data_IF_529652354139
#
_entry.id   IF_529652354139
#
_cell.length_a   1.000
_cell.length_b   1.000
_cell.length_c   1.000
_cell.angle_alpha   90.00
_cell.angle_beta   90.00
_cell.angle_gamma   90.00
#
_symmetry.space_group_name_H-M   'P 1'
#
loop_
_entity.id
_entity.type
_entity.pdbx_description
1 polymer ?
#
# COMPACT_ATOMS: atom_id res chain seq x y z
N UNK A 1 -22.74 3.42 -8.79
CA UNK A 1 -23.41 2.35 -9.29
C UNK A 1 -24.08 1.38 -8.26
N UNK A 2 -23.22 1.37 -6.94
CA UNK A 2 -24.09 1.13 -5.60
C UNK A 2 -25.71 2.14 -5.41
N UNK A 3 -25.57 3.45 -5.27
CA UNK A 3 -26.54 4.08 -5.12
C UNK A 3 -27.79 4.04 -5.95
N UNK A 4 -27.45 4.23 -7.83
CA UNK A 4 -28.18 3.68 -8.30
C UNK A 4 -28.80 1.80 -8.20
N UNK A 5 -28.28 1.47 -7.61
CA UNK A 5 -28.35 -0.16 -7.10
C UNK A 5 -29.29 0.20 -6.32
N UNK A 6 -29.78 1.01 -5.28
CA UNK A 6 -30.53 1.52 -4.42
C UNK A 6 -29.92 1.12 -3.19
N UNK A 7 -28.60 0.57 -2.91
CA UNK A 7 -27.66 0.62 -1.72
C UNK A 7 -27.67 1.88 -1.48
N UNK A 8 -27.80 2.11 0.22
CA UNK A 8 -26.90 3.13 0.72
C UNK A 8 -25.52 2.97 0.93
N UNK A 9 -24.92 4.51 0.58
CA UNK A 9 -23.18 3.79 0.37
C UNK A 9 -22.81 4.57 1.90
N UNK A 10 -22.03 4.18 2.57
CA UNK A 10 -21.20 4.99 3.60
C UNK A 10 -18.92 4.51 3.47
N UNK A 11 -18.93 5.43 3.71
CA UNK A 11 -17.58 5.94 4.30
C UNK A 11 -17.06 5.99 5.63
N UNK A 12 -16.69 5.27 6.68
CA UNK A 12 -16.26 6.10 8.33
C UNK A 12 -15.33 4.35 8.28
N UNK A 13 -15.64 4.72 10.03
CA UNK A 13 -14.80 3.31 10.98
C UNK A 13 -15.62 2.05 10.64
N UNK A 14 -17.29 2.03 10.67
CA UNK A 14 -18.09 0.98 10.88
C UNK A 14 -18.27 0.70 11.90
N UNK A 15 -17.50 2.03 13.29
CA UNK A 15 -18.26 1.87 14.29
C UNK A 15 -18.76 2.85 14.92
N UNK A 16 -19.64 3.17 15.74
CA UNK A 16 -20.34 4.55 15.78
C UNK A 16 -20.08 5.32 16.96
N UNK A 17 -19.21 4.50 17.54
CA UNK A 17 -18.20 5.53 18.24
C UNK A 17 -16.50 5.79 18.11
N UNK A 18 -16.36 5.40 16.91
CA UNK A 18 -14.75 5.60 16.79
C UNK A 18 -14.64 6.11 15.49
N UNK A 19 -13.61 6.88 15.01
CA UNK A 19 -13.33 7.33 13.73
C UNK A 19 -12.72 6.51 13.13
N UNK A 20 -11.78 7.06 11.95
CA UNK A 20 -11.43 5.15 11.15
C UNK A 20 -9.73 5.24 11.63
N UNK A 21 -9.39 5.94 12.88
CA UNK A 21 -7.82 5.73 13.04
C UNK A 21 -8.17 4.97 14.33
N UNK A 22 -9.48 4.06 14.77
CA UNK A 22 -9.65 3.23 15.37
C UNK A 22 -9.51 3.76 16.98
N UNK A 23 -9.78 5.43 17.13
CA UNK A 23 -10.03 5.95 18.08
C UNK A 23 -11.11 5.98 18.39
N UNK A 24 -11.65 5.94 20.15
CA UNK A 24 -12.85 6.53 20.48
C UNK A 24 -13.54 8.17 20.07
N UNK A 25 -14.45 7.90 19.72
CA UNK A 25 -14.93 9.67 19.68
C UNK A 25 -16.21 9.35 19.97
N UNK A 26 -17.21 10.54 20.28
CA UNK A 26 -18.32 11.17 20.47
C UNK A 26 -19.14 10.96 19.29
N UNK A 27 -17.96 12.07 17.85
CA UNK A 27 -18.73 12.38 16.57
C UNK A 27 -17.79 11.41 15.90
N UNK A 28 -17.98 10.11 15.22
CA UNK A 28 -17.65 9.79 13.90
C UNK A 28 -17.00 10.89 13.07
N UNK A 29 -15.92 10.20 12.38
CA UNK A 29 -15.93 11.28 11.07
C UNK A 29 -15.79 10.03 9.94
N UNK A 30 -16.20 10.72 8.53
CA UNK A 30 -15.75 10.18 7.66
C UNK A 30 -14.45 10.17 7.13
N UNK A 31 -14.02 9.08 6.75
CA UNK A 31 -12.49 8.12 6.60
C UNK A 31 -11.80 9.42 5.85
N UNK A 32 -10.72 8.69 5.56
CA UNK A 32 -9.35 9.90 4.17
C UNK A 32 -10.15 9.97 3.00
N UNK A 33 -10.10 10.68 2.11
CA UNK A 33 -11.08 10.79 0.94
C UNK A 33 -9.91 11.66 -0.02
N UNK A 34 -8.56 11.27 0.52
CA UNK A 34 -7.59 12.12 -0.19
C UNK A 34 -7.35 11.44 -1.81
N UNK A 35 -8.63 11.43 -2.93
CA UNK A 35 -8.52 10.64 -4.14
C UNK A 35 -7.41 11.63 -4.85
N UNK A 36 -6.84 11.16 -5.72
CA UNK A 36 -6.44 11.67 -6.77
C UNK A 36 -6.98 12.30 -7.79
N UNK A 37 -8.15 11.98 -7.58
CA UNK A 37 -9.56 13.45 -8.83
C UNK A 37 -10.23 13.89 -8.20
N UNK A 38 -11.37 14.50 -9.18
CA UNK A 38 -12.49 15.50 -8.44
C UNK A 38 -13.71 14.36 -8.52
N UNK A 39 -14.33 14.57 -7.40
CA UNK A 39 -14.78 13.42 -7.21
C UNK A 39 -16.05 14.03 -5.90
N UNK A 40 -17.70 13.77 -6.45
CA UNK A 40 -18.54 14.34 -5.12
C UNK A 40 -18.86 13.71 -4.08
N UNK A 41 -18.52 14.32 -2.58
CA UNK A 41 -18.94 13.61 -1.77
C UNK A 41 -19.86 12.95 -1.69
N UNK A 42 -21.38 13.68 -2.63
CA UNK A 42 -22.68 12.44 -2.66
C UNK A 42 -22.64 11.18 -3.11
N UNK A 43 -21.49 10.59 -3.59
CA UNK A 43 -21.38 9.32 -3.54
C UNK A 43 -21.39 8.67 -2.12
N UNK A 44 -21.34 9.34 -1.12
CA UNK A 44 -21.25 8.58 0.22
C UNK A 44 -22.40 9.27 0.92
N UNK A 45 -23.69 8.65 1.12
CA UNK A 45 -24.75 8.96 1.85
C UNK A 45 -24.29 9.08 3.29
N UNK A 46 -23.72 8.66 3.82
CA UNK A 46 -23.40 8.65 5.48
C UNK A 46 -21.97 8.10 5.89
N UNK A 47 -21.17 8.41 7.05
CA UNK A 47 -20.50 7.65 7.26
C UNK A 47 -21.14 6.33 8.25
N UNK A 48 -22.29 5.81 8.19
CA UNK A 48 -22.44 4.67 9.40
C UNK A 48 -24.00 4.16 8.79
N UNK A 49 -23.95 2.70 8.62
CA UNK A 49 -24.79 1.86 7.67
C UNK A 49 -25.95 1.97 8.64
N UNK A 50 -26.03 2.49 9.74
CA UNK A 50 -27.03 2.49 10.49
C UNK A 50 -28.55 3.53 10.14
N UNK A 51 -27.93 4.40 9.71
CA UNK A 51 -28.81 5.63 8.78
C UNK A 51 -29.66 5.30 8.09
N UNK A 52 -29.21 3.89 7.41
CA UNK A 52 -30.24 3.64 5.79
C UNK A 52 -31.77 3.16 6.62
N UNK A 53 -32.82 3.15 5.46
CA UNK A 53 -33.96 2.52 5.70
C UNK A 53 -34.21 0.89 6.09
N UNK A 54 -34.66 0.98 6.63
CA UNK A 54 -35.46 -0.33 7.25
C UNK A 54 -35.16 -1.65 5.80
N UNK A 55 -34.56 -2.69 6.12
CA UNK A 55 -34.36 -3.62 4.68
C UNK A 55 -33.42 -3.19 3.27
N UNK A 56 -33.10 -2.05 3.75
CA UNK A 56 -32.22 -1.32 2.51
C UNK A 56 -30.55 -1.78 2.80
N UNK A 57 -30.17 -2.34 1.30
CA UNK A 57 -28.89 -2.92 1.30
C UNK A 57 -28.06 -1.68 1.29
N UNK A 58 -26.39 -1.73 1.85
CA UNK A 58 -25.80 -0.81 2.20
C UNK A 58 -23.94 -1.58 1.25
N UNK A 59 -23.49 -0.53 0.66
CA UNK A 59 -22.25 -0.49 1.04
C UNK A 59 -21.15 0.62 1.70
N UNK A 60 -20.36 -0.42 2.48
CA UNK A 60 -19.61 0.10 3.70
C UNK A 60 -18.38 0.16 3.29
N UNK A 61 -17.35 1.41 3.38
CA UNK A 61 -15.87 1.21 2.80
C UNK A 61 -15.26 1.53 4.03
N UNK A 62 -14.89 0.53 5.10
CA UNK A 62 -14.44 0.90 6.35
C UNK A 62 -12.84 1.30 6.18
N UNK A 63 -12.77 2.48 6.70
CA UNK A 63 -11.17 2.73 6.53
C UNK A 63 -10.54 2.33 7.94
N UNK A 64 -9.09 2.33 7.89
CA UNK A 64 -8.55 1.57 8.72
C UNK A 64 -6.83 2.58 8.94
N UNK A 65 -6.30 3.15 9.92
CA UNK A 65 -5.28 3.70 9.85
C UNK A 65 -3.76 3.01 9.39
N UNK A 66 -4.18 1.85 10.22
CA UNK A 66 -3.29 0.62 9.63
C UNK A 66 -1.99 0.90 10.67
N UNK A 67 -0.40 0.81 9.76
CA UNK A 67 0.57 1.15 10.13
C UNK A 67 1.28 2.24 10.58
N UNK A 68 0.29 3.54 9.86
CA UNK A 68 0.44 4.71 10.63
C UNK A 68 0.22 5.41 11.85
N UNK A 69 -0.76 4.58 12.53
CA UNK A 69 -0.52 4.72 13.55
C UNK A 69 0.19 4.77 14.88
N UNK A 70 1.86 4.34 14.33
CA UNK A 70 2.88 4.28 14.94
C UNK A 70 3.49 5.83 14.90
N UNK A 71 2.90 6.06 14.22
CA UNK A 71 3.96 7.69 13.98
C UNK A 71 5.41 7.46 13.31
N UNK A 72 6.21 8.69 13.00
CA UNK A 72 7.27 8.79 12.47
C UNK A 72 8.52 9.02 13.59
N UNK A 73 7.86 8.58 14.97
CA UNK A 73 8.95 9.33 16.11
C UNK A 73 8.88 8.80 17.08
N UNK A 74 9.81 8.84 17.67
CA UNK A 74 9.80 7.57 18.97
C UNK A 74 8.65 8.48 20.01
N UNK A 75 8.30 9.25 19.72
CA UNK A 75 7.27 10.06 20.89
C UNK A 75 5.59 9.32 20.43
N UNK A 76 6.07 9.06 18.30
CA UNK A 76 4.95 8.75 17.84
C UNK A 76 4.30 7.09 18.37
N UNK A 77 5.59 6.41 18.84
CA UNK A 77 5.45 4.99 19.86
C UNK A 77 5.06 5.06 21.03
N UNK A 78 5.46 6.02 21.61
CA UNK A 78 5.41 5.88 22.91
C UNK A 78 3.76 6.48 23.33
N UNK A 79 3.36 7.37 22.23
CA UNK A 79 1.69 7.79 22.13
C UNK A 79 0.80 6.35 21.39
N UNK A 80 1.57 5.99 20.98
CA UNK A 80 0.60 4.03 20.60
C UNK A 80 0.78 3.34 21.96
N UNK A 81 1.59 2.85 22.47
CA UNK A 81 1.82 2.42 23.62
C UNK A 81 0.48 3.27 24.44
N UNK A 82 0.48 4.04 24.98
CA UNK A 82 -0.67 5.07 25.56
C UNK A 82 -1.83 4.83 25.29
N UNK A 83 -1.98 4.60 23.75
CA UNK A 83 -3.37 4.36 23.47
C UNK A 83 -3.88 3.05 23.80
N UNK A 84 -2.89 1.95 23.52
CA UNK A 84 -3.28 0.50 23.68
C UNK A 84 -3.25 0.02 25.04
N UNK A 85 -2.50 1.23 25.88
CA UNK A 85 -2.79 0.79 27.78
C UNK A 85 -4.32 1.31 28.11
N UNK A 86 -4.26 2.67 27.61
CA UNK A 86 -5.64 3.07 27.80
C UNK A 86 -6.73 2.45 27.21
N UNK A 87 -6.89 1.66 26.33
CA UNK A 87 -8.35 1.01 25.61
C UNK A 87 -7.93 -0.78 25.61
N UNK A 88 -6.83 -0.88 26.32
CA UNK A 88 -7.02 -2.49 26.69
C UNK A 88 -7.23 -3.45 25.74
N UNK A 89 -7.12 -4.76 25.85
CA UNK A 89 -8.02 -5.63 24.57
C UNK A 89 -6.36 -6.01 23.23
N UNK A 90 -5.48 -5.29 23.01
CA UNK A 90 -4.47 -5.26 22.52
C UNK A 90 -3.69 -6.44 22.67
N UNK A 91 -3.39 -7.11 24.02
CA UNK A 91 -1.81 -7.83 24.22
C UNK A 91 -1.21 -6.85 24.70
N UNK A 92 0.15 -7.28 25.02
CA UNK A 92 1.35 -6.50 25.49
C UNK A 92 1.68 -6.41 24.18
N UNK A 93 2.93 -5.21 24.59
CA UNK A 93 3.74 -4.64 22.99
C UNK A 93 4.76 -5.99 22.88
N UNK A 94 4.81 -5.28 21.43
CA UNK A 94 5.93 -6.28 20.83
C UNK A 94 6.94 -6.35 21.24
N UNK A 95 7.75 -7.33 21.85
CA UNK A 95 9.27 -7.57 22.29
C UNK A 95 9.92 -7.54 21.07
N UNK A 96 10.95 -6.26 21.72
CA UNK A 96 12.07 -6.19 20.08
C UNK A 96 12.51 -7.59 19.53
N UNK A 97 12.87 -8.04 20.90
CA UNK A 97 13.59 -9.99 20.55
C UNK A 97 12.69 -10.80 19.96
N UNK A 98 11.20 -10.38 19.12
CA UNK A 98 10.59 -11.27 18.85
C UNK A 98 10.35 -10.41 17.15
N UNK A 99 11.19 -9.32 16.89
CA UNK A 99 11.17 -8.62 15.96
C UNK A 99 11.66 -9.11 14.75
N UNK A 100 11.67 -9.93 13.52
CA UNK A 100 12.46 -10.25 12.51
C UNK A 100 12.24 -9.03 11.38
N UNK A 101 13.52 -8.90 11.45
CA UNK A 101 13.26 -7.81 10.66
C UNK A 101 13.81 -8.26 8.89
N UNK A 102 13.55 -7.63 7.55
CA UNK A 102 14.41 -8.35 6.57
C UNK A 102 15.85 -7.84 6.31
N UNK A 103 16.73 -8.70 5.79
CA UNK A 103 17.99 -8.90 5.98
C UNK A 103 18.33 -7.45 5.71
N UNK A 104 18.17 -6.49 5.16
CA UNK A 104 18.62 -5.38 4.83
C UNK A 104 18.74 -4.27 5.95
N UNK A 105 17.96 -4.52 6.94
CA UNK A 105 17.99 -3.81 7.64
C UNK A 105 18.74 -4.05 8.80
N UNK A 106 19.96 -3.14 9.49
CA UNK A 106 20.34 -3.57 10.90
C UNK A 106 19.42 -3.45 11.91
N UNK A 107 20.34 -4.47 13.05
CA UNK A 107 19.33 -5.14 14.50
C UNK A 107 19.73 -4.09 15.07
N UNK A 108 19.63 -2.11 15.20
CA UNK A 108 19.81 -1.30 15.44
C UNK A 108 18.08 -0.80 16.52
N UNK A 109 17.98 -0.13 17.58
CA UNK A 109 17.30 0.07 18.34
C UNK A 109 16.28 0.80 17.54
N UNK A 110 16.51 2.15 17.40
CA UNK A 110 15.42 2.69 16.33
C UNK A 110 14.55 1.56 15.07
N UNK A 111 15.67 0.40 14.19
CA UNK A 111 14.38 -0.86 13.46
C UNK A 111 14.02 -0.94 14.28
N UNK A 112 14.38 -1.66 15.64
CA UNK A 112 13.18 -2.44 15.90
C UNK A 112 12.67 -2.23 16.71
N UNK A 113 12.58 -1.08 17.39
CA UNK A 113 11.35 -0.24 17.80
C UNK A 113 10.13 0.09 17.08
N UNK A 114 10.49 0.71 15.81
CA UNK A 114 9.65 0.94 14.53
C UNK A 114 8.96 -0.37 14.07
N UNK A 115 9.68 -1.71 13.67
CA UNK A 115 8.99 -2.88 13.23
C UNK A 115 7.87 -3.11 14.74
N UNK A 116 8.41 -2.89 15.95
CA UNK A 116 7.78 -3.65 16.88
C UNK A 116 6.31 -2.59 16.85
N UNK A 117 6.35 -1.01 16.82
CA UNK A 117 5.30 -0.54 16.76
C UNK A 117 4.66 -0.50 15.41
N UNK A 118 5.12 -1.40 13.94
CA UNK A 118 4.23 -1.83 13.47
C UNK A 118 3.05 -2.65 13.22
N UNK A 119 3.61 -3.88 14.49
CA UNK A 119 3.13 -5.18 14.31
C UNK A 119 2.09 -4.83 15.34
N UNK A 120 2.48 -3.78 16.24
CA UNK A 120 1.45 -3.45 17.23
C UNK A 120 -0.01 -2.42 16.69
N UNK A 121 0.45 -1.75 15.66
CA UNK A 121 -0.78 -1.27 15.02
C UNK A 121 -1.54 -1.97 14.00
N UNK A 122 -1.31 -3.26 13.45
CA UNK A 122 -1.37 -4.46 12.79
C UNK A 122 -2.81 -5.41 13.75
N UNK A 123 -2.07 -5.36 15.24
CA UNK A 123 -3.23 -5.91 16.07
C UNK A 123 -4.48 -4.99 16.64
N UNK A 124 -4.20 -3.43 16.47
CA UNK A 124 -5.21 -2.76 16.20
C UNK A 124 -6.35 -2.49 15.57
N UNK A 125 -5.55 -3.23 14.36
CA UNK A 125 -6.36 -2.83 12.87
C UNK A 125 -7.29 -3.99 13.35
N UNK A 126 -6.55 -5.30 13.46
CA UNK A 126 -7.43 -6.52 13.43
C UNK A 126 -8.76 -6.73 14.89
N UNK A 127 -8.13 -5.70 16.04
CA UNK A 127 -9.49 -5.83 16.86
C UNK A 127 -10.21 -4.81 16.21
N UNK A 128 -10.00 -3.54 15.59
CA UNK A 128 -11.19 -2.87 15.26
C UNK A 128 -11.97 -3.82 14.59
N UNK A 129 -11.55 -4.39 13.40
CA UNK A 129 -12.00 -5.23 12.29
C UNK A 129 -13.23 -6.65 13.35
N UNK A 130 -12.65 -7.20 14.06
CA UNK A 130 -13.19 -7.86 15.12
C UNK A 130 -14.75 -7.06 15.74
N UNK A 131 -14.47 -5.62 16.02
CA UNK A 131 -16.04 -4.87 16.87
C UNK A 131 -16.76 -4.48 15.54
N UNK A 132 -16.07 -4.42 14.38
CA UNK A 132 -16.97 -4.03 13.50
C UNK A 132 -17.69 -5.38 12.91
N UNK A 133 -17.03 -6.45 12.74
CA UNK A 133 -17.79 -7.87 12.88
C UNK A 133 -18.78 -8.37 14.04
N UNK A 134 -18.20 -7.89 14.93
CA UNK A 134 -19.21 -8.40 16.08
C UNK A 134 -20.34 -7.66 16.09
N UNK A 135 -20.40 -6.28 15.80
CA UNK A 135 -21.53 -5.61 15.21
C UNK A 135 -22.58 -5.78 14.29
N UNK A 136 -22.07 -6.03 13.53
CA UNK A 136 -22.54 -6.98 12.07
C UNK A 136 -23.68 -8.44 12.57
N UNK A 137 -22.74 -8.65 13.74
CA UNK A 137 -23.41 -10.10 14.44
C UNK A 137 -24.40 -9.89 15.17
N UNK A 138 -24.09 -8.89 16.05
CA UNK A 138 -25.21 -8.24 16.74
C UNK A 138 -26.59 -7.59 15.77
N UNK A 139 -26.45 -6.89 14.68
CA UNK A 139 -27.48 -6.16 14.11
C UNK A 139 -28.26 -7.20 13.19
N UNK A 140 -27.25 -9.22 13.48
CA UNK A 140 -28.22 -9.93 12.77
C UNK A 140 -27.66 -9.74 11.10
N UNK A 141 -27.01 -9.54 10.52
CA UNK A 141 -26.61 -8.69 9.43
C UNK A 141 -25.75 -9.60 8.66
N UNK A 142 -24.65 -10.03 9.96
CA UNK A 142 -23.35 -11.07 9.42
C UNK A 142 -23.21 -11.72 8.30
N UNK A 143 -24.25 -12.63 8.10
CA UNK A 143 -24.17 -13.78 7.19
C UNK A 143 -24.87 -13.29 6.23
N UNK A 144 -25.41 -12.18 6.10
CA UNK A 144 -25.73 -12.20 4.83
C UNK A 144 -25.17 -10.86 3.72
N UNK A 145 -23.49 -10.48 4.56
CA UNK A 145 -22.50 -9.66 4.26
C UNK A 145 -21.30 -10.00 3.84
N UNK A 146 -20.90 -9.65 2.61
CA UNK A 146 -19.64 -9.49 2.13
C UNK A 146 -18.80 -8.83 2.89
N UNK A 147 -17.59 -9.48 3.62
CA UNK A 147 -16.81 -8.71 4.13
C UNK A 147 -15.50 -9.02 3.19
N UNK A 148 -15.04 -7.87 3.24
CA UNK A 148 -13.80 -7.66 1.97
C UNK A 148 -12.64 -7.02 3.07
N UNK A 149 -11.02 -7.45 3.68
CA UNK A 149 -10.25 -7.39 4.10
C UNK A 149 -8.99 -7.02 3.08
N UNK A 150 -8.43 -5.72 2.84
CA UNK A 150 -6.70 -5.73 2.49
C UNK A 150 -6.68 -4.12 2.35
N UNK A 151 -5.28 -4.17 2.01
CA UNK A 151 -4.65 -2.78 2.03
C UNK A 151 -4.13 -2.24 0.85
N UNK A 152 -4.33 -0.57 1.51
CA UNK A 152 -4.70 0.23 -0.01
C UNK A 152 -2.62 0.04 -1.00
N UNK A 153 -1.46 -0.52 0.25
CA UNK A 153 -0.43 -0.63 -0.05
C UNK A 153 0.60 -1.61 1.25
N UNK A 154 1.65 -1.91 0.88
CA UNK A 154 2.49 -3.00 1.72
C UNK A 154 2.99 -1.79 2.91
N UNK A 155 3.97 -2.37 3.17
CA UNK A 155 4.39 -1.52 5.07
C UNK A 155 5.21 -0.22 4.05
N UNK A 156 5.28 0.76 4.76
CA UNK A 156 5.64 2.31 4.28
C UNK A 156 7.09 2.29 5.02
N UNK A 157 7.96 0.95 4.96
CA UNK A 157 9.35 1.44 5.50
C UNK A 157 10.29 1.67 4.01
N UNK A 158 11.48 1.09 3.70
CA UNK A 158 12.33 2.21 3.06
C UNK A 158 12.35 1.15 1.69
N UNK A 159 11.79 0.03 1.76
CA UNK A 159 11.84 -0.94 0.55
C UNK A 159 10.20 -1.17 0.20
N UNK A 160 9.10 -0.63 0.90
CA UNK A 160 8.13 -0.87 1.21
C UNK A 160 7.33 0.10 -0.03
N UNK A 161 6.04 0.82 0.50
CA UNK A 161 5.62 1.64 -0.18
C UNK A 161 6.51 2.36 -0.95
N UNK A 162 6.05 2.73 -2.11
CA UNK A 162 6.75 3.36 -3.31
C UNK A 162 7.65 2.79 -4.27
N UNK A 163 8.03 1.26 -3.82
CA UNK A 163 8.24 0.09 -4.83
C UNK A 163 7.40 -0.87 -5.01
N UNK A 164 8.36 -1.63 -6.52
CA UNK A 164 7.62 -3.11 -6.48
C UNK A 164 7.53 -4.25 -6.34
N UNK A 165 8.83 -4.10 -4.78
CA UNK A 165 8.91 -5.54 -4.37
C UNK A 165 7.52 -5.67 -3.36
N UNK A 166 7.41 -7.39 -3.40
CA UNK A 166 6.53 -7.71 -2.48
C UNK A 166 6.28 -6.89 -1.03
N UNK A 167 7.21 -6.74 -0.64
CA UNK A 167 6.97 -5.68 0.84
C UNK A 167 6.48 -4.27 0.21
N UNK A 168 6.29 -3.78 -1.14
CA UNK A 168 5.35 -3.02 -1.30
C UNK A 168 3.96 -3.02 -1.93
N UNK A 169 3.62 -4.35 -2.46
CA UNK A 169 2.63 -4.83 -3.35
C UNK A 169 2.34 -6.47 -3.10
N UNK A 170 2.40 -7.04 -2.43
CA UNK A 170 1.89 -8.32 -1.77
C UNK A 170 1.58 -7.78 -0.27
N UNK A 171 -0.15 -7.62 -0.67
CA UNK A 171 -1.05 -7.52 0.36
C UNK A 171 -1.92 -8.52 0.77
N UNK A 172 -2.29 -8.36 2.26
CA UNK A 172 -3.27 -9.07 2.57
C UNK A 172 -4.76 -8.87 1.83
N UNK A 173 -5.20 -10.23 1.08
CA UNK A 173 -6.53 -10.40 0.81
C UNK A 173 -7.79 -11.25 1.24
N UNK A 174 -8.47 -10.65 2.32
CA UNK A 174 -9.85 -12.01 2.61
C UNK A 174 -10.64 -11.39 2.80
N UNK A 175 -11.51 -12.39 2.23
CA UNK A 175 -13.17 -12.68 1.63
C UNK A 175 -14.04 -13.38 2.85
N UNK A 176 -15.17 -12.50 3.23
CA UNK A 176 -15.61 -13.89 4.47
C UNK A 176 -16.84 -13.35 3.59
N UNK A 177 -18.61 -14.31 3.48
CA UNK A 177 -19.46 -13.63 3.27
C UNK A 177 -19.95 -14.95 2.52
N UNK A 178 -21.40 -14.81 2.19
CA UNK A 178 -22.42 -15.87 1.36
C UNK A 178 -21.64 -16.29 0.25
N UNK A 179 -21.51 -17.79 0.39
CA UNK A 179 -20.90 -18.24 -0.49
C UNK A 179 -19.41 -18.45 -0.53
N UNK A 180 -18.88 -17.90 0.02
CA UNK A 180 -17.13 -17.95 0.31
C UNK A 180 -17.31 -18.99 0.87
N UNK A 181 -16.12 -19.88 0.27
CA UNK A 181 -15.69 -21.18 1.21
C UNK A 181 -14.53 -21.22 2.69
N UNK A 182 -15.51 -21.11 3.71
CA UNK A 182 -14.39 -20.98 5.04
C UNK A 182 -13.19 -22.04 4.90
N UNK A 183 -12.12 -21.05 5.45
CA UNK A 183 -11.11 -21.54 5.83
C UNK A 183 -10.00 -22.18 4.60
N UNK A 184 -10.09 -21.79 3.38
CA UNK A 184 -9.97 -21.56 1.67
C UNK A 184 -8.85 -21.05 1.52
N UNK A 185 -7.38 -21.43 1.49
CA UNK A 185 -6.42 -20.41 0.84
C UNK A 185 -6.12 -20.28 -0.43
N UNK A 186 -6.47 -19.44 -1.69
CA UNK A 186 -6.20 -19.22 -2.95
C UNK A 186 -4.81 -19.19 -3.35
N UNK A 187 -4.05 -19.41 -3.98
CA UNK A 187 -3.08 -19.11 -4.37
C UNK A 187 -2.18 -17.80 -6.14
N UNK A 188 -3.59 -17.83 -6.68
CA UNK A 188 -3.67 -17.53 -7.79
C UNK A 188 -3.15 -15.90 -7.40
N UNK A 189 -3.51 -15.21 -8.48
CA UNK A 189 -3.05 -13.66 -8.85
C UNK A 189 -4.35 -12.80 -9.13
N UNK A 190 -4.02 -12.58 -8.06
CA UNK A 190 -5.07 -10.78 -7.76
C UNK A 190 -5.03 -9.61 -7.75
N UNK A 191 -5.51 -8.78 -8.04
CA UNK A 191 -5.09 -7.32 -8.06
C UNK A 191 -6.34 -6.63 -7.62
N UNK A 192 -5.67 -4.97 -7.20
CA UNK A 192 -6.67 -4.20 -6.53
C UNK A 192 -7.61 -4.44 -7.31
N UNK A 193 -7.85 -3.83 -8.63
CA UNK A 193 -8.29 -3.65 -9.87
C UNK A 193 -9.95 -4.58 -9.67
N UNK A 194 -9.64 -5.85 -8.92
CA UNK A 194 -10.53 -7.37 -8.73
C UNK A 194 -11.02 -6.57 -7.74
N UNK A 195 -11.12 -6.16 -6.71
CA UNK A 195 -11.58 -5.73 -5.31
C UNK A 195 -13.35 -4.94 -5.81
N UNK A 196 -13.08 -4.25 -6.49
CA UNK A 196 -14.83 -3.63 -7.49
C UNK A 196 -15.38 -5.03 -8.19
N UNK A 197 -14.84 -5.46 -8.97
CA UNK A 197 -15.74 -6.43 -9.35
C UNK A 197 -16.07 -6.91 -8.96
N UNK A 198 -15.31 -7.84 -7.83
CA UNK A 198 -15.86 -9.01 -6.83
C UNK A 198 -17.17 -8.40 -6.22
N UNK A 199 -17.07 -7.07 -5.96
CA UNK A 199 -18.17 -6.17 -4.96
C UNK A 199 -19.56 -6.10 -5.38
N UNK A 200 -19.55 -5.46 -6.85
CA UNK A 200 -20.35 -5.22 -7.97
C UNK A 200 -21.31 -6.72 -7.89
N UNK A 201 -20.51 -8.06 -8.27
CA UNK A 201 -20.66 -9.00 -8.79
C UNK A 201 -22.01 -9.32 -7.40
N UNK A 202 -21.10 -9.89 -6.17
CA UNK A 202 -21.19 -9.74 -5.11
C UNK A 202 -22.58 -9.38 -5.00
N UNK A 203 -22.85 -8.00 -5.02
CA UNK A 203 -23.79 -7.06 -4.88
C UNK A 203 -24.95 -7.47 -6.18
N UNK A 204 -24.80 -8.22 -7.27
CA UNK A 204 -26.22 -8.40 -7.94
C UNK A 204 -25.98 -7.52 -9.12
N UNK A 205 -25.23 -6.45 -8.90
CA UNK A 205 -24.72 -5.37 -9.93
C UNK A 205 -24.10 -5.67 -11.06
N UNK A 206 -24.17 -5.79 -12.73
CA UNK A 206 -23.50 -6.03 -13.39
C UNK A 206 -22.06 -4.79 -13.39
N UNK A 207 -21.08 -5.66 -14.03
CA UNK A 207 -19.68 -4.86 -14.16
C UNK A 207 -19.95 -4.33 -14.97
N UNK A 208 -19.43 -3.18 -15.05
CA UNK A 208 -19.24 -2.18 -16.41
C UNK A 208 -18.21 -2.74 -17.30
N UNK A 209 -18.10 -2.60 -18.62
CA UNK A 209 -17.50 -2.99 -20.01
C UNK A 209 -16.17 -2.49 -19.45
N UNK A 210 -15.87 -1.66 -19.21
CA UNK A 210 -14.60 -0.38 -19.38
C UNK A 210 -13.73 -1.13 -17.54
N UNK A 211 -14.30 -1.54 -17.17
CA UNK A 211 -13.79 -2.37 -15.82
C UNK A 211 -13.05 -3.49 -15.98
N UNK A 212 -11.48 -2.64 -15.75
CA UNK A 212 -10.65 -4.43 -16.21
C UNK A 212 -10.43 -5.08 -15.22
N UNK A 213 -10.61 -5.28 -13.98
CA UNK A 213 -10.87 -5.83 -12.75
C UNK A 213 -11.74 -7.58 -13.40
N UNK A 214 -11.45 -8.44 -12.53
CA UNK A 214 -12.54 -9.27 -12.84
C UNK A 214 -13.06 -9.89 -11.47
N UNK A 215 -14.03 -10.38 -11.18
CA UNK A 215 -14.63 -11.13 -10.45
C UNK A 215 -13.92 -12.85 -10.24
N UNK A 216 -13.04 -12.76 -9.21
CA UNK A 216 -12.14 -13.62 -8.88
C UNK A 216 -13.34 -15.41 -8.48
N UNK A 217 -14.51 -14.93 -8.08
CA UNK A 217 -15.28 -15.45 -6.83
C UNK A 217 -16.28 -15.91 -8.35
N UNK A 218 -16.37 -16.05 -9.47
CA UNK A 218 -17.09 -16.28 -10.61
C UNK A 218 -16.60 -17.67 -10.78
N UNK A 219 -17.80 -18.58 -11.37
CA UNK A 219 -17.73 -20.12 -11.49
C UNK A 219 -16.95 -20.21 -12.46
N UNK A 220 -16.44 -19.36 -13.72
CA UNK A 220 -16.00 -19.34 -15.32
C UNK A 220 -15.00 -18.43 -14.83
N UNK A 221 -14.28 -17.93 -13.99
CA UNK A 221 -13.06 -17.17 -13.45
C UNK A 221 -11.61 -18.03 -13.93
N UNK A 222 -10.92 -17.76 -14.98
CA UNK A 222 -10.11 -18.35 -15.20
C UNK A 222 -8.93 -17.95 -14.75
N UNK A 223 -8.07 -18.23 -13.85
CA UNK A 223 -6.86 -17.81 -12.89
C UNK A 223 -5.88 -16.88 -13.81
N UNK A 224 -5.27 -15.54 -13.24
CA UNK A 224 -4.43 -14.91 -13.61
C UNK A 224 -3.06 -15.24 -14.33
N UNK A 225 -2.52 -15.56 -15.22
CA UNK A 225 -0.74 -15.98 -15.48
C UNK A 225 0.16 -15.18 -14.75
N UNK A 226 -0.60 -13.50 -14.99
CA UNK A 226 0.59 -12.63 -14.44
C UNK A 226 -0.25 -11.37 -13.93
N UNK A 227 0.34 -10.89 -12.83
CA UNK A 227 -0.25 -9.26 -12.79
C UNK A 227 0.79 -8.26 -12.73
N UNK A 228 0.67 -6.78 -13.29
CA UNK A 228 1.55 -5.84 -13.28
C UNK A 228 1.11 -4.79 -12.17
N UNK A 229 2.27 -4.13 -11.76
CA UNK A 229 2.34 -2.97 -11.28
C UNK A 229 3.47 -1.52 -11.85
N UNK A 230 2.75 -0.39 -11.62
CA UNK A 230 3.33 0.85 -11.84
C UNK A 230 3.67 1.55 -11.18
N UNK A 231 4.81 2.27 -10.92
CA UNK A 231 5.24 3.23 -10.48
C UNK A 231 5.87 4.72 -10.90
N UNK A 232 5.36 6.46 -10.89
CA UNK A 232 6.06 7.28 -11.52
C UNK A 232 6.53 8.04 -10.51
N UNK A 233 5.81 8.66 -9.89
CA UNK A 233 5.58 9.55 -8.44
C UNK A 233 5.39 9.60 -7.45
N UNK A 234 5.83 9.54 -6.25
CA UNK A 234 5.37 10.13 -5.42
C UNK A 234 5.79 11.07 -3.91
N UNK A 235 4.69 12.30 -4.37
CA UNK A 235 5.50 13.56 -3.92
C UNK A 235 6.43 13.86 -4.90
N UNK A 236 6.65 14.23 -4.24
CA UNK A 236 8.27 15.23 -4.99
C UNK A 236 9.57 14.34 -5.85
N UNK A 237 9.20 13.16 -5.24
CA UNK A 237 10.23 11.86 -5.69
C UNK A 237 9.86 11.43 -7.11
N UNK A 238 10.33 11.99 -8.54
CA UNK A 238 10.14 11.27 -9.67
C UNK A 238 10.40 9.60 -9.84
N UNK A 239 9.88 8.97 -10.64
CA UNK A 239 10.71 7.50 -11.00
C UNK A 239 9.55 7.28 -12.10
N UNK A 240 10.29 6.18 -12.89
CA UNK A 240 9.57 5.46 -13.42
C UNK A 240 9.93 4.11 -13.64
N UNK A 241 9.03 3.32 -13.06
CA UNK A 241 9.24 1.33 -12.39
C UNK A 241 8.30 0.60 -12.71
N UNK A 242 8.16 -0.31 -13.71
CA UNK A 242 7.25 -1.33 -14.34
C UNK A 242 7.55 -2.67 -13.55
N UNK A 243 6.56 -3.27 -13.16
CA UNK A 243 7.08 -4.87 -12.92
C UNK A 243 5.39 -5.66 -13.90
N UNK A 244 5.90 -7.07 -13.90
CA UNK A 244 5.45 -8.11 -13.87
C UNK A 244 5.69 -9.80 -12.76
N UNK A 245 4.40 -10.05 -12.42
CA UNK A 245 4.51 -10.94 -11.48
C UNK A 245 3.76 -12.01 -12.05
N UNK A 246 4.84 -12.95 -11.90
CA UNK A 246 4.13 -14.35 -12.30
C UNK A 246 3.92 -15.43 -10.99
N UNK A 247 3.08 -16.88 -11.01
CA UNK A 247 3.45 -17.65 -9.84
C UNK A 247 4.71 -17.67 -9.37
N UNK A 248 5.60 -17.77 -10.42
CA UNK A 248 7.21 -18.03 -9.73
C UNK A 248 7.98 -16.52 -9.64
N UNK A 249 7.95 -15.50 -10.76
CA UNK A 249 9.40 -14.82 -11.13
C UNK A 249 8.34 -13.60 -10.35
N UNK A 250 8.79 -12.23 -9.71
CA UNK A 250 8.72 -10.80 -10.21
C UNK A 250 10.13 -10.42 -10.87
N UNK A 251 9.12 -9.99 -12.08
CA UNK A 251 10.38 -9.08 -12.94
C UNK A 251 10.01 -7.39 -12.67
N UNK A 252 10.95 -6.63 -12.65
CA UNK A 252 11.31 -5.01 -12.44
C UNK A 252 12.11 -4.68 -13.54
N UNK A 253 11.29 -3.45 -14.17
CA UNK A 253 12.09 -2.75 -15.09
C UNK A 253 12.09 -1.15 -14.36
N UNK A 254 13.59 -0.71 -14.46
CA UNK A 254 13.65 0.79 -14.07
C UNK A 254 13.78 1.61 -15.17
N UNK A 255 13.50 2.88 -15.55
CA UNK A 255 13.36 3.37 -16.40
C UNK A 255 14.78 4.09 -16.51
N UNK A 256 14.82 4.87 -14.99
CA UNK A 256 15.91 5.67 -14.10
C UNK A 256 17.10 5.17 -13.25
N UNK A 257 17.53 4.16 -14.34
CA UNK A 257 18.59 2.92 -13.76
C UNK A 257 19.52 4.02 -12.48
N UNK A 258 20.21 5.56 -13.60
CA UNK A 258 20.79 6.23 -12.47
C UNK A 258 20.76 6.79 -11.29
N UNK A 259 19.53 6.32 -11.04
CA UNK A 259 19.17 7.06 -9.64
C UNK A 259 18.98 6.02 -8.60
N UNK A 260 19.64 6.42 -7.18
CA UNK A 260 19.42 5.21 -6.45
C UNK A 260 18.00 4.76 -5.69
N UNK A 261 18.31 3.99 -5.44
CA UNK A 261 16.68 2.77 -4.89
C UNK A 261 15.94 4.19 -3.94
N UNK A 262 16.77 4.39 -2.33
CA UNK A 262 16.53 4.79 -1.54
C UNK A 262 16.33 6.50 -1.77
N UNK A 263 15.90 7.43 -3.16
CA UNK A 263 15.68 8.34 -3.33
C UNK A 263 15.21 9.02 -2.01
N UNK A 264 15.92 10.61 -2.40
CA UNK A 264 15.15 11.77 -1.39
C UNK A 264 14.21 11.72 -1.33
N UNK A 265 13.44 11.91 -0.60
CA UNK A 265 11.88 12.30 -0.72
C UNK A 265 11.21 12.39 0.88
N UNK A 266 10.60 13.59 0.95
CA UNK A 266 10.19 14.28 2.41
C UNK A 266 9.20 13.31 2.93
N UNK A 267 8.58 12.06 2.09
CA UNK A 267 7.79 11.23 2.51
C UNK A 267 8.38 10.24 3.82
N UNK A 268 9.44 9.54 2.56
CA UNK A 268 10.15 8.78 2.92
C UNK A 268 11.04 9.46 4.51
N UNK A 269 12.16 10.48 4.37
CA UNK A 269 12.98 11.10 4.94
C UNK A 269 11.99 11.25 6.57
N UNK A 270 11.05 12.11 6.24
CA UNK A 270 10.48 11.93 7.79
C UNK A 270 10.23 11.03 8.63
N UNK A 271 10.52 10.14 8.31
CA UNK A 271 10.35 8.28 9.33
C UNK A 271 11.69 8.72 9.99
N UNK A 272 11.31 8.13 11.39
CA UNK A 272 12.86 7.33 12.11
C UNK A 272 13.28 6.79 11.56
N UNK A 273 13.17 5.35 11.08
CA UNK A 273 13.88 4.15 10.42
C UNK A 273 14.33 4.74 9.33
N UNK A 274 13.82 5.68 8.33
CA UNK A 274 15.28 5.83 7.11
C UNK A 274 15.60 7.03 7.56
N UNK A 275 15.63 8.06 8.56
CA UNK A 275 16.86 9.27 9.21
C UNK A 275 17.47 8.39 9.64
N UNK A 276 17.57 6.95 10.68
CA UNK A 276 18.52 6.11 11.05
C UNK A 276 19.30 5.75 9.96
N UNK A 277 18.91 4.88 9.12
CA UNK A 277 19.24 4.67 7.91
C UNK A 277 20.49 5.32 7.02
N UNK A 278 19.88 6.98 7.26
CA UNK A 278 20.94 8.00 6.28
C UNK A 278 21.90 8.24 7.18
N UNK A 279 21.68 8.02 8.53
CA UNK A 279 22.68 8.47 9.47
C UNK A 279 24.08 7.22 9.53
N UNK A 280 23.55 6.11 9.70
CA UNK A 280 24.47 4.95 8.98
C UNK A 280 25.08 4.99 8.12
N UNK A 281 24.79 5.16 6.95
CA UNK A 281 24.60 5.16 5.66
C UNK A 281 26.19 6.06 6.02
N UNK A 282 26.06 7.52 5.89
CA UNK A 282 26.57 8.67 6.28
C UNK A 282 27.79 8.13 7.45
N UNK A 283 27.92 7.67 8.18
CA UNK A 283 29.02 6.87 9.13
C UNK A 283 29.49 5.74 9.13
N UNK A 284 29.38 4.95 7.78
CA UNK A 284 29.85 3.60 7.48
C UNK A 284 29.50 2.25 8.11
N UNK A 285 28.85 2.60 8.70
CA UNK A 285 28.14 1.94 9.74
C UNK A 285 27.04 0.73 8.89
N UNK A 286 26.38 0.85 7.93
CA UNK A 286 26.03 -0.06 7.26
C UNK A 286 26.63 -1.54 6.64
N UNK A 287 26.05 -2.65 6.95
CA UNK A 287 26.19 -3.64 6.18
C UNK A 287 26.42 -4.12 4.45
N UNK A 288 27.47 -4.76 3.71
CA UNK A 288 27.37 -4.34 2.42
C UNK A 288 25.43 -4.68 1.57
N UNK A 289 25.26 -5.33 2.07
CA UNK A 289 23.81 -5.48 1.47
C UNK A 289 22.84 -4.34 1.86
N UNK A 290 22.81 -3.89 3.00
CA UNK A 290 22.05 -2.54 3.12
C UNK A 290 22.47 -0.89 1.90
N UNK A 291 23.66 -1.89 1.83
CA UNK A 291 24.40 -0.05 1.27
C UNK A 291 24.12 -0.55 -0.36
N UNK A 292 24.46 -1.76 -0.89
CA UNK A 292 23.87 -2.18 -2.33
C UNK A 292 22.06 -1.65 -2.39
N UNK A 293 20.97 -2.22 -1.59
CA UNK A 293 20.18 -2.11 -1.84
C UNK A 293 19.74 -0.79 -1.54
N UNK A 294 19.56 0.14 -0.60
CA UNK A 294 19.39 1.02 -0.31
C UNK A 294 20.15 2.51 -0.86
N UNK A 295 21.42 2.65 -0.66
CA UNK A 295 21.85 3.60 -1.07
C UNK A 295 23.28 3.56 -2.01
N UNK A 296 23.33 2.15 -2.74
CA UNK A 296 24.09 2.55 -4.14
C UNK A 296 23.53 3.37 -4.62
N UNK A 297 24.53 4.36 -5.63
CA UNK A 297 23.93 5.58 -6.46
C UNK A 297 23.61 5.06 -7.65
N UNK A 298 23.34 3.59 -8.35
CA UNK A 298 22.79 3.68 -9.06
C UNK A 298 22.10 2.17 -8.82
N UNK A 299 21.18 1.59 -10.10
CA UNK A 299 20.36 0.83 -9.50
C UNK A 299 20.50 -0.47 -10.91
N UNK A 300 20.01 -1.48 -10.63
CA UNK A 300 19.94 -2.11 -11.89
C UNK A 300 18.60 -1.86 -13.23
N UNK A 301 19.00 -1.99 -13.88
CA UNK A 301 17.94 -1.21 -15.31
C UNK A 301 17.11 -2.78 -14.99
N UNK A 302 17.35 -3.78 -14.75
CA UNK A 302 16.04 -5.09 -14.64
C UNK A 302 16.99 -5.51 -13.50
N UNK A 303 15.51 -6.09 -12.72
CA UNK A 303 15.66 -7.45 -11.88
C UNK A 303 14.77 -7.98 -11.92
N UNK A 304 14.90 -9.71 -11.87
CA UNK A 304 14.15 -11.27 -11.67
C UNK A 304 14.73 -11.44 -10.09
N UNK A 305 13.61 -11.53 -9.89
CA UNK A 305 13.70 -12.75 -8.56
C UNK A 305 12.61 -13.75 -8.07
N UNK A 306 13.33 -14.65 -7.71
CA UNK A 306 12.33 -16.02 -7.73
C UNK A 306 11.44 -15.89 -6.73
N UNK A 307 10.29 -16.38 -6.81
CA UNK A 307 9.35 -16.21 -5.70
C UNK A 307 9.33 -17.34 -4.78
N UNK A 308 8.81 -17.40 -3.86
CA UNK A 308 9.00 -18.32 -2.51
C UNK A 308 10.23 -18.62 -2.01
N UNK A 309 11.18 -18.02 -2.97
CA UNK A 309 12.84 -18.74 -2.55
C UNK A 309 13.03 -17.49 -1.56
N UNK A 310 13.34 -16.50 -2.72
CA UNK A 310 13.75 -15.07 -1.85
C UNK A 310 12.74 -13.97 -1.61
N UNK A 311 12.20 -14.69 -0.33
CA UNK A 311 11.39 -13.62 0.30
C UNK A 311 11.75 -11.94 0.36
N UNK A 312 12.64 -11.55 0.46
CA UNK A 312 12.92 -9.91 0.62
C UNK A 312 13.62 -9.47 -0.34
N UNK A 313 13.57 -10.12 -1.55
CA UNK A 313 13.56 -9.49 -3.15
C UNK A 313 15.57 -9.41 -3.00
N UNK A 314 16.58 -9.59 -2.99
CA UNK A 314 17.47 -9.67 -2.60
C UNK A 314 18.79 -9.98 -3.32
N UNK A 315 18.47 -11.26 -4.48
CA UNK A 315 18.98 -11.95 -4.79
C UNK A 315 18.75 -11.50 -6.14
N UNK A 316 19.22 -10.49 -7.12
CA UNK A 316 18.63 -10.11 -8.26
C UNK A 316 19.34 -11.09 -9.39
N UNK A 317 18.64 -11.94 -10.21
CA UNK A 317 19.07 -13.38 -10.86
C UNK A 317 19.08 -12.20 -12.65
N UNK A 318 18.65 -10.91 -13.04
CA UNK A 318 18.80 -11.25 -14.47
C UNK A 318 19.72 -11.34 -14.80
N UNK A 319 21.24 -11.14 -14.10
CA UNK A 319 22.27 -11.50 -14.95
C UNK A 319 22.84 -13.27 -14.99
N UNK A 320 21.71 -13.72 -14.54
CA UNK A 320 22.20 -15.29 -14.44
C UNK A 320 21.95 -15.89 -15.72
N UNK A 321 22.90 -16.29 -16.65
CA UNK A 321 22.80 -16.91 -17.75
C UNK A 321 21.42 -17.80 -18.04
N UNK A 322 21.09 -18.82 -16.65
CA UNK A 322 20.62 -19.87 -16.85
C UNK A 322 18.83 -19.47 -16.92
N UNK A 323 18.85 -18.18 -16.52
CA UNK A 323 17.51 -17.34 -16.59
C UNK A 323 17.47 -16.13 -17.25
N UNK A 324 18.13 -16.32 -18.52
CA UNK A 324 18.09 -15.56 -19.56
C UNK A 324 16.59 -15.89 -20.42
N UNK A 325 16.34 -17.44 -20.43
CA UNK A 325 15.29 -17.39 -21.50
C UNK A 325 13.51 -16.62 -20.79
N UNK A 326 13.77 -17.00 -19.09
CA UNK A 326 12.83 -16.67 -18.89
C UNK A 326 12.44 -15.14 -18.92
N UNK A 327 14.09 -14.62 -18.24
CA UNK A 327 14.32 -13.30 -18.47
C UNK A 327 13.58 -12.15 -19.84
N UNK A 328 13.59 -13.11 -21.08
CA UNK A 328 13.39 -12.60 -21.96
C UNK A 328 11.69 -12.65 -22.33
N UNK A 329 11.58 -13.68 -21.82
CA UNK A 329 10.04 -14.04 -22.01
C UNK A 329 9.03 -12.73 -20.76
N UNK A 330 8.84 -12.37 -19.65
CA UNK A 330 8.73 -11.45 -18.65
C UNK A 330 9.25 -10.03 -19.12
N UNK A 331 10.37 -9.93 -20.23
CA UNK A 331 10.64 -8.62 -20.45
C UNK A 331 9.31 -8.51 -21.52
N UNK A 332 9.44 -9.39 -22.77
CA UNK A 332 8.43 -8.86 -23.60
C UNK A 332 6.86 -8.64 -23.11
N UNK A 333 6.46 -9.75 -22.21
CA UNK A 333 5.21 -9.56 -21.59
C UNK A 333 4.96 -8.34 -20.70
N UNK A 334 5.91 -7.84 -20.13
CA UNK A 334 5.78 -6.45 -19.56
C UNK A 334 5.88 -5.19 -20.70
N UNK A 335 6.75 -5.03 -21.86
CA UNK A 335 6.54 -4.38 -22.74
C UNK A 335 5.58 -4.46 -23.80
N UNK A 336 4.42 -5.53 -23.62
CA UNK A 336 3.00 -5.49 -24.38
C UNK A 336 2.13 -5.29 -23.66
N UNK A 337 2.31 -5.79 -22.45
CA UNK A 337 1.51 -4.67 -21.26
C UNK A 337 1.41 -3.13 -21.47
N UNK A 338 2.46 -2.70 -21.50
CA UNK A 338 2.96 -1.56 -21.47
C UNK A 338 2.61 -1.02 -22.83
N UNK A 339 2.39 -1.60 -23.39
CA UNK A 339 1.98 -0.78 -25.07
C UNK A 339 0.71 -0.68 -25.03
N UNK A 340 0.10 -2.24 -24.75
CA UNK A 340 -1.78 -2.59 -25.01
C UNK A 340 -2.38 -1.70 -23.67
N UNK A 341 -1.93 -1.30 -22.93
CA UNK A 341 -2.74 -0.65 -21.93
C UNK A 341 -2.40 1.22 -22.06
N UNK A 342 -1.58 1.35 -23.12
CA UNK A 342 -1.48 2.86 -23.85
C UNK A 342 -0.82 3.60 -22.40
N UNK A 343 0.18 3.25 -21.76
CA UNK A 343 1.14 3.75 -20.46
C UNK A 343 2.02 4.75 -21.33
N UNK A 344 1.09 6.06 -20.68
CA UNK A 344 1.83 7.43 -21.28
C UNK A 344 3.15 7.89 -21.03
N UNK A 345 3.75 6.83 -20.67
CA UNK A 345 5.14 7.09 -20.49
C UNK A 345 5.61 7.94 -19.28
N UNK A 346 7.08 8.94 -18.93
CA UNK A 346 7.23 9.45 -18.60
C UNK A 346 6.01 10.99 -17.72
N UNK A 347 6.05 11.36 -16.66
CA UNK A 347 5.01 12.67 -16.28
C UNK A 347 6.28 13.78 -16.88
N UNK A 348 4.93 14.57 -17.61
CA UNK A 348 5.72 15.64 -18.04
C UNK A 348 6.23 16.89 -17.82
N UNK A 349 7.83 17.58 -17.19
CA UNK A 349 7.82 18.69 -16.79
C UNK A 349 6.96 19.78 -16.22
N UNK A 350 5.95 19.87 -17.34
CA UNK A 350 5.00 21.19 -17.15
C UNK A 350 4.24 20.66 -15.62
N UNK A 351 3.69 19.25 -16.06
CA UNK A 351 2.55 18.88 -14.55
C UNK A 351 3.54 18.25 -13.19
N UNK A 352 4.26 17.86 -13.49
CA UNK A 352 5.54 18.07 -12.35
C UNK A 352 5.66 19.49 -11.85
N UNK A 353 5.72 20.64 -12.13
CA UNK A 353 6.26 21.67 -11.57
C UNK A 353 5.11 22.33 -11.10
N UNK A 354 3.59 22.10 -11.99
CA UNK A 354 2.23 22.61 -10.72
C UNK A 354 2.14 21.82 -9.64
N UNK A 355 2.21 20.30 -9.73
CA UNK A 355 2.15 19.35 -8.59
C UNK A 355 3.15 19.98 -7.47
N UNK A 356 4.41 19.88 -7.58
CA UNK A 356 4.88 20.05 -6.87
C UNK A 356 4.96 21.66 -6.34
N UNK A 357 4.74 22.60 -6.82
CA UNK A 357 4.15 23.95 -6.35
C UNK A 357 2.92 23.79 -5.76
N UNK A 358 1.80 23.36 -5.74
CA UNK A 358 0.51 23.29 -5.01
C UNK A 358 1.12 22.36 -4.16
N UNK A 359 1.95 21.62 -4.09
CA UNK A 359 1.93 20.88 -2.94
C UNK A 359 3.21 21.50 -1.82
N UNK A 360 3.89 22.82 -2.37
CA UNK A 360 4.49 23.54 -1.24
C UNK A 360 3.81 24.44 -0.60
N UNK A 361 2.74 24.83 -1.35
CA UNK A 361 1.87 25.86 -1.12
C UNK A 361 1.33 25.11 0.06
N UNK A 362 0.62 23.95 -0.10
CA UNK A 362 -0.39 23.23 0.96
C UNK A 362 0.76 22.88 2.00
N UNK A 363 2.04 22.56 1.85
CA UNK A 363 2.66 22.11 3.68
C UNK A 363 2.77 23.20 3.90
N UNK A 364 1.97 23.04 5.68
CA UNK A 364 2.36 24.54 6.49
C UNK A 364 3.78 24.10 7.23
N UNK A 365 4.59 22.63 7.56
CA UNK A 365 5.80 22.82 7.80
C UNK A 365 6.85 23.38 7.34
N UNK A 366 7.51 24.68 7.60
CA UNK A 366 8.41 25.51 6.96
C UNK A 366 9.85 24.06 6.71
N UNK A 367 10.25 23.30 7.93
CA UNK A 367 11.14 22.49 7.36
C UNK A 367 10.59 21.20 5.94
N UNK A 368 10.13 20.44 6.40
CA UNK A 368 9.25 20.08 4.94
C UNK A 368 8.89 20.65 4.06
N UNK A 369 8.46 21.97 4.09
CA UNK A 369 8.22 22.67 2.53
C UNK A 369 10.26 22.86 2.33
N UNK A 370 10.55 23.74 2.66
CA UNK A 370 11.75 23.14 2.35
C UNK A 370 12.84 21.99 1.71
N UNK A 371 12.62 20.94 2.40
CA UNK A 371 12.91 19.86 2.05
C UNK A 371 12.22 19.25 1.09
N UNK A 372 10.81 19.58 0.79
CA UNK A 372 10.16 19.63 -0.97
C UNK A 372 10.70 20.61 -1.95
N UNK A 373 11.01 21.39 -1.46
CA UNK A 373 11.71 22.07 -2.92
C UNK A 373 13.31 21.69 -2.68
N UNK A 374 14.34 21.31 -2.23
CA UNK A 374 15.75 21.08 -2.30
C UNK A 374 15.56 19.72 -2.88
N UNK A 375 14.28 18.94 -2.53
CA UNK A 375 14.13 17.50 -3.57
C UNK A 375 13.66 17.97 -5.10
N UNK A 376 12.64 18.79 -4.80
CA UNK A 376 12.32 19.08 -6.70
C UNK A 376 13.20 19.59 -6.96
N UNK A 377 14.23 20.62 -7.01
CA UNK A 377 15.46 20.82 -7.83
C UNK A 377 16.39 20.11 -8.09
N UNK A 378 16.55 18.91 -6.96
CA UNK A 378 17.64 17.70 -7.29
C UNK A 378 16.77 16.74 -8.75
N UNK A 379 15.30 16.65 -8.61
CA UNK A 379 14.56 16.04 -9.70
C UNK A 379 14.57 16.27 -11.22
N UNK A 380 14.03 18.48 -10.83
CA UNK A 380 14.70 18.67 -12.10
C UNK A 380 16.48 19.07 -12.64
N UNK A 381 17.31 18.85 -11.95
CA UNK A 381 18.47 18.47 -12.57
C UNK A 381 18.49 17.44 -13.01
N UNK A 382 17.98 16.15 -12.13
CA UNK A 382 18.31 14.76 -12.48
C UNK A 382 17.53 14.91 -14.24
N UNK A 383 16.32 14.99 -13.98
CA UNK A 383 15.75 14.91 -15.09
C UNK A 383 16.70 15.86 -16.62
N UNK A 384 16.84 17.20 -15.92
CA UNK A 384 17.72 18.04 -17.41
C UNK A 384 19.08 17.13 -17.92
N UNK A 385 19.61 16.17 -16.64
CA UNK A 385 20.60 15.38 -17.52
C UNK A 385 20.77 14.05 -17.38
N UNK A 386 19.47 13.50 -18.69
CA UNK A 386 18.69 12.08 -19.06
C UNK A 386 18.92 11.16 -17.66
N UNK A 387 19.27 11.87 -16.16
CA UNK A 387 19.12 10.83 -15.13
C UNK A 387 17.54 10.39 -14.75
#
# INVERSE_FOLDING_TARGET
LFQTAGYFTCIGSGLPTHDYRSMPTTKPRRGKTDYNFDWDAKIYDSHDWAARKKQQPFFMQVQLHGGKLRGASENGYNALLGRMKKQGGFGLPTPHSKVILPPYYPRDSIMLQDWAAYLDTVRITDWHIGQVMKRLKKEGILENTLVVFFTDHGISHARGKQFLYDEGTHIPLILRGPGIPKGKKRNDLVEHIDVAAISLAFAGIGIPEKMEGDDVMADDYEPKEAVFAARDRCGEAVDRIRSVRTDQYLYIKNFYPQRPHLMPSNYKDGKIIVKRLREMHAAGKLDPLAEKLLFSPTRPTEELYLYGEDLWQVKNLADDPRRGKVLKQLRVRLETWIKETGDPGPETPDVYLLETEDQMKSTRNPSSRENYRKNSELYKRWTSEGK
#
